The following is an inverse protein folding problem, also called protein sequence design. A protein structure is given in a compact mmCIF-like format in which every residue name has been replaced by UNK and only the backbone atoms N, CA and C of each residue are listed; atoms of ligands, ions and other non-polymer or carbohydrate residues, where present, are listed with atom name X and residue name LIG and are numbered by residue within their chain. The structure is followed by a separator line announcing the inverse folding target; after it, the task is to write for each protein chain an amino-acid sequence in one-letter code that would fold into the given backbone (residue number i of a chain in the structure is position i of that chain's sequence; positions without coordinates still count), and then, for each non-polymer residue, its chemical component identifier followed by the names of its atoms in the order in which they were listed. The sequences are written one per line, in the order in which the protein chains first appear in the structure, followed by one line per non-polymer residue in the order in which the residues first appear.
data_IF_312523030148
#
_entry.id   IF_312523030148
#
_cell.length_a   1.000
_cell.length_b   1.000
_cell.length_c   1.000
_cell.angle_alpha   90.00
_cell.angle_beta   90.00
_cell.angle_gamma   90.00
#
_symmetry.space_group_name_H-M   'P 1'
#
loop_
_entity.id
_entity.type
_entity.pdbx_description
1 polymer ?
#
# COMPACT_ATOMS: atom_id res chain seq x y z
N UNK A 1 -10.74 4.25 47.86
CA UNK A 1 -11.55 3.83 46.56
C UNK A 1 -10.43 4.43 45.48
N UNK A 2 -10.30 3.32 44.56
CA UNK A 2 -9.29 4.38 43.32
C UNK A 2 -10.21 3.25 41.62
N UNK A 3 -10.93 4.63 41.49
CA UNK A 3 -11.63 4.73 40.30
C UNK A 3 -10.51 4.33 39.18
N UNK A 4 -10.39 3.42 38.65
CA UNK A 4 -9.47 3.30 37.66
C UNK A 4 -10.81 3.14 36.58
N UNK A 5 -10.25 4.81 36.03
CA UNK A 5 -10.92 5.12 34.68
C UNK A 5 -10.95 3.92 33.92
N UNK A 6 -11.81 3.39 33.43
CA UNK A 6 -11.96 2.23 32.32
C UNK A 6 -11.23 3.18 30.98
N UNK A 7 -10.38 2.64 30.10
CA UNK A 7 -9.78 3.75 29.28
C UNK A 7 -11.44 3.51 27.95
N UNK A 8 -11.31 4.42 27.47
CA UNK A 8 -12.61 4.97 26.49
C UNK A 8 -12.09 3.90 25.45
N UNK A 9 -12.97 3.15 25.01
CA UNK A 9 -12.79 2.63 24.19
C UNK A 9 -12.11 3.60 22.76
N UNK A 10 -11.18 3.50 22.08
CA UNK A 10 -10.43 4.37 21.19
C UNK A 10 -11.10 3.57 19.77
N UNK A 11 -11.63 5.24 18.83
CA UNK A 11 -12.81 4.54 17.69
C UNK A 11 -11.27 3.84 16.95
N UNK A 12 -11.71 3.42 15.98
CA UNK A 12 -10.65 2.62 15.42
C UNK A 12 -10.00 3.47 14.27
N UNK A 13 -8.87 3.65 13.89
CA UNK A 13 -7.88 4.52 13.22
C UNK A 13 -9.13 4.11 11.50
N UNK A 14 -8.78 5.23 10.64
CA UNK A 14 -8.77 5.12 9.20
C UNK A 14 -8.40 4.21 8.37
N UNK A 15 -8.20 3.98 7.18
CA UNK A 15 -7.40 3.27 6.77
C UNK A 15 -7.69 3.61 4.96
N UNK A 16 -6.69 4.15 4.70
CA UNK A 16 -7.01 4.50 3.24
C UNK A 16 -6.07 4.37 1.95
N UNK A 17 -6.48 3.82 1.23
CA UNK A 17 -5.00 2.91 0.13
C UNK A 17 -4.80 3.06 -1.56
N UNK A 18 -3.94 3.91 -1.55
CA UNK A 18 -3.64 4.09 -2.81
C UNK A 18 -3.77 2.88 -3.72
N UNK A 19 -4.61 2.56 -4.97
CA UNK A 19 -4.84 1.67 -5.84
C UNK A 19 -3.81 2.30 -6.91
N UNK A 20 -3.16 1.27 -7.76
CA UNK A 20 -2.69 1.06 -8.79
C UNK A 20 -2.70 0.05 -9.68
N UNK A 21 -2.53 -0.06 -11.42
CA UNK A 21 -2.73 -0.78 -12.00
C UNK A 21 -1.51 -2.08 -12.21
N UNK A 22 -0.17 -1.04 -11.74
CA UNK A 22 0.79 -1.86 -11.78
C UNK A 22 2.56 -1.09 -11.06
N UNK A 23 3.40 -1.58 -10.31
CA UNK A 23 4.50 -0.50 -9.84
C UNK A 23 4.99 0.57 -11.29
N UNK A 24 5.30 1.57 -10.61
CA UNK A 24 5.64 2.38 -10.80
C UNK A 24 4.71 3.36 -10.98
N UNK A 25 3.29 3.13 -11.11
CA UNK A 25 1.96 4.44 -10.99
C UNK A 25 2.18 5.28 -10.32
N UNK A 26 3.28 5.62 -9.06
CA UNK A 26 3.78 6.62 -8.30
C UNK A 26 2.47 6.34 -7.17
N UNK A 27 1.92 5.55 -6.95
CA UNK A 27 1.48 5.36 -5.28
C UNK A 27 1.89 5.97 -3.92
N UNK A 28 3.08 5.35 -4.29
CA UNK A 28 4.37 5.75 -2.80
C UNK A 28 4.59 7.23 -3.01
N UNK A 29 4.50 7.63 -4.39
CA UNK A 29 4.71 9.30 -4.23
C UNK A 29 3.73 9.91 -3.71
N UNK A 30 2.28 9.83 -4.32
CA UNK A 30 1.32 10.20 -3.71
C UNK A 30 0.81 10.18 -2.38
N UNK A 31 1.00 8.94 -1.87
CA UNK A 31 1.10 9.17 -0.27
C UNK A 31 2.34 9.57 0.81
N UNK A 32 3.62 9.86 0.06
CA UNK A 32 4.04 10.56 0.57
C UNK A 32 3.96 12.40 0.77
N UNK A 33 3.55 12.44 -0.41
CA UNK A 33 2.98 13.91 -0.86
C UNK A 33 1.85 14.43 0.08
N UNK A 34 0.56 13.46 0.36
CA UNK A 34 -0.18 13.55 1.23
C UNK A 34 0.14 13.84 2.84
N UNK A 35 0.99 13.07 3.38
CA UNK A 35 1.78 12.80 4.26
C UNK A 35 2.17 14.65 4.56
N UNK A 36 3.46 14.88 3.87
CA UNK A 36 3.72 16.59 3.80
C UNK A 36 2.59 17.42 3.77
N UNK A 37 1.30 16.92 3.19
CA UNK A 37 0.34 17.98 3.07
C UNK A 37 -0.37 18.17 4.53
N UNK A 38 -0.38 16.58 5.41
CA UNK A 38 -0.98 16.70 6.35
C UNK A 38 0.45 17.20 7.27
N UNK A 39 1.23 17.07 7.23
CA UNK A 39 2.27 17.70 8.05
C UNK A 39 2.47 19.54 7.98
N UNK A 40 1.89 19.76 6.86
CA UNK A 40 2.07 21.04 6.84
C UNK A 40 0.80 21.50 7.47
N UNK A 41 -0.51 20.53 7.50
CA UNK A 41 -1.61 20.85 8.60
C UNK A 41 -1.78 20.82 9.63
N UNK A 42 -0.16 20.16 10.30
CA UNK A 42 -0.11 20.41 11.75
C UNK A 42 -0.23 19.04 12.42
N UNK A 43 -0.85 17.93 11.28
CA UNK A 43 -1.09 16.63 11.79
C UNK A 43 0.33 16.03 12.10
N UNK A 44 0.41 14.73 13.24
CA UNK A 44 1.21 14.01 13.81
C UNK A 44 1.52 12.78 12.61
N UNK A 45 1.99 12.67 11.57
CA UNK A 45 2.59 11.71 10.76
C UNK A 45 3.85 11.41 10.54
N UNK A 46 4.33 9.83 10.81
CA UNK A 46 5.41 8.99 11.09
C UNK A 46 5.46 7.86 9.78
N UNK A 47 5.96 8.23 9.35
CA UNK A 47 6.60 6.47 8.10
C UNK A 47 6.80 5.42 8.98
N UNK A 48 6.14 4.56 8.82
CA UNK A 48 5.93 3.10 9.31
C UNK A 48 6.82 2.06 8.33
N UNK A 49 6.84 2.07 7.29
CA UNK A 49 7.81 1.50 6.08
C UNK A 49 7.39 2.30 4.99
N UNK A 50 8.03 2.69 4.48
CA UNK A 50 8.30 2.94 2.78
C UNK A 50 9.60 1.82 2.04
N UNK A 51 9.09 1.67 0.84
CA UNK A 51 9.91 0.74 0.29
C UNK A 51 10.44 1.38 -0.92
N UNK A 52 11.27 2.34 -0.98
CA UNK A 52 12.00 3.35 -1.70
C UNK A 52 12.74 2.35 -3.16
N UNK A 53 12.94 1.40 -2.93
CA UNK A 53 13.66 -0.10 -3.97
C UNK A 53 14.66 0.91 -4.61
N UNK A 54 15.59 1.47 -3.92
CA UNK A 54 16.93 2.12 -4.53
C UNK A 54 16.09 3.81 -5.84
N UNK A 55 15.12 3.85 -5.66
CA UNK A 55 14.89 5.13 -6.03
C UNK A 55 15.21 6.40 -5.58
N UNK A 56 16.18 7.51 -5.93
CA UNK A 56 16.30 8.88 -5.33
C UNK A 56 15.22 9.60 -5.02
N UNK A 57 14.03 9.61 -5.70
CA UNK A 57 12.83 10.54 -5.79
C UNK A 57 12.65 10.27 -4.68
N UNK A 58 11.70 8.74 -4.73
CA UNK A 58 10.76 8.41 -3.50
C UNK A 58 11.76 8.99 -2.21
N UNK A 59 13.42 7.98 -1.96
CA UNK A 59 13.80 8.46 -1.24
C UNK A 59 13.99 10.10 -0.44
N UNK A 60 14.15 10.81 -1.48
CA UNK A 60 13.71 12.29 -1.12
C UNK A 60 12.70 12.72 -0.73
N UNK A 61 11.52 12.30 -1.20
CA UNK A 61 9.98 12.50 -0.88
C UNK A 61 10.20 12.17 1.00
N UNK A 62 10.88 10.84 1.51
CA UNK A 62 10.75 10.73 2.75
C UNK A 62 11.72 11.98 3.67
N UNK A 63 12.23 12.38 3.16
CA UNK A 63 13.10 14.16 3.61
C UNK A 63 11.66 14.64 4.61
N UNK A 64 12.04 14.59 6.02
CA UNK A 64 11.30 15.71 6.49
C UNK A 64 10.27 15.00 7.25
N UNK A 65 9.89 14.08 6.93
CA UNK A 65 9.02 13.32 7.89
C UNK A 65 9.61 12.05 8.49
N UNK A 66 8.92 12.06 9.88
CA UNK A 66 9.70 11.16 11.01
C UNK A 66 9.76 9.57 10.82
N UNK A 67 10.48 8.75 10.68
CA UNK A 67 10.50 7.36 10.44
C UNK A 67 10.74 6.67 12.26
N UNK A 68 9.84 5.58 11.93
CA UNK A 68 9.59 4.72 12.84
C UNK A 68 10.67 4.05 12.19
N UNK A 69 11.90 3.18 12.99
CA UNK A 69 12.75 2.59 13.04
C UNK A 69 12.37 1.21 12.67
N UNK A 70 13.10 0.37 11.38
CA UNK A 70 12.47 -0.92 11.21
C UNK A 70 12.97 -1.66 12.43
N UNK A 71 12.23 -2.73 12.16
CA UNK A 71 12.52 -4.28 13.04
C UNK A 71 13.15 -4.93 12.31
N UNK A 72 14.27 -5.39 13.28
CA UNK A 72 15.34 -6.20 12.64
C UNK A 72 15.22 -7.92 12.45
N UNK A 73 14.86 -8.69 11.98
CA UNK A 73 14.79 -9.90 12.58
C UNK A 73 16.40 -10.64 11.97
N UNK A 74 16.40 -11.69 12.88
CA UNK A 74 17.75 -12.59 12.60
C UNK A 74 17.64 -12.98 11.37
N UNK A 75 19.11 -12.55 10.47
CA UNK A 75 18.75 -13.25 9.29
C UNK A 75 18.66 -12.53 8.03
N UNK A 76 17.55 -11.58 8.15
CA UNK A 76 17.21 -10.55 7.13
C UNK A 76 18.07 -9.39 7.02
N UNK A 77 18.43 -8.90 5.31
CA UNK A 77 19.28 -8.17 4.87
C UNK A 77 18.37 -6.59 5.21
N UNK A 78 17.11 -6.91 5.05
CA UNK A 78 16.19 -5.67 5.05
C UNK A 78 15.01 -6.05 6.56
N UNK A 79 14.84 -4.75 7.05
CA UNK A 79 13.80 -4.45 8.51
C UNK A 79 12.45 -4.56 7.94
N UNK A 80 11.85 -5.16 8.52
CA UNK A 80 10.38 -4.96 8.56
C UNK A 80 9.90 -4.04 9.42
N UNK A 81 8.50 -3.76 9.03
CA UNK A 81 7.42 -3.15 10.05
C UNK A 81 7.41 -3.19 11.84
N UNK A 82 7.57 -2.62 12.44
CA UNK A 82 7.91 -2.17 14.03
C UNK A 82 6.34 -1.75 14.05
N UNK A 83 5.55 -2.83 14.43
CA UNK A 83 4.00 -2.36 14.88
C UNK A 83 3.94 -2.29 16.04
N UNK A 84 4.49 -2.95 17.19
CA UNK A 84 4.77 -2.26 18.25
C UNK A 84 5.04 -0.87 18.56
N UNK A 85 6.38 -0.88 17.66
CA UNK A 85 6.87 0.57 18.03
C UNK A 85 5.88 1.58 17.74
N UNK A 86 5.22 1.65 16.31
CA UNK A 86 4.29 2.39 15.85
C UNK A 86 2.78 2.63 17.05
N UNK A 87 2.37 1.32 17.56
CA UNK A 87 1.35 1.79 18.49
C UNK A 87 1.72 2.35 20.08
N UNK A 88 3.10 2.00 19.92
CA UNK A 88 3.96 2.94 21.30
C UNK A 88 3.97 4.44 21.09
N UNK A 89 4.25 4.50 20.15
CA UNK A 89 4.48 6.21 19.32
C UNK A 89 3.45 7.13 19.43
N UNK A 90 2.50 6.31 19.32
CA UNK A 90 0.68 6.84 18.87
C UNK A 90 0.69 7.88 18.05
N UNK A 91 1.03 7.95 17.14
CA UNK A 91 1.17 8.98 16.00
C UNK A 91 -0.47 8.75 15.46
N UNK A 92 -0.59 10.27 14.68
CA UNK A 92 -2.43 10.41 14.04
C UNK A 92 -2.19 9.44 12.81
N UNK A 93 -1.63 9.26 12.07
CA UNK A 93 -1.18 8.98 11.13
C UNK A 93 0.16 8.35 10.72
N UNK A 94 0.05 6.81 10.57
CA UNK A 94 1.07 5.80 9.96
C UNK A 94 1.15 5.78 8.21
N UNK A 95 1.92 5.70 7.81
CA UNK A 95 2.43 5.23 6.10
C UNK A 95 3.58 3.88 6.26
N UNK A 96 2.25 3.36 5.55
CA UNK A 96 2.47 1.81 5.13
C UNK A 96 2.64 1.42 3.82
N UNK A 97 3.78 1.27 3.58
CA UNK A 97 3.73 0.87 1.93
C UNK A 97 3.70 -0.45 1.39
N UNK A 98 2.95 -1.28 0.79
CA UNK A 98 3.11 -2.49 -0.25
C UNK A 98 2.23 -3.40 0.93
N UNK A 99 0.93 -3.08 1.25
CA UNK A 99 0.16 -3.55 1.53
C UNK A 99 -0.27 -5.34 1.23
N UNK A 100 0.12 -5.88 0.36
CA UNK A 100 0.08 -7.40 0.30
C UNK A 100 1.49 -8.09 0.63
N UNK A 101 2.44 -7.31 1.47
CA UNK A 101 3.84 -7.43 1.66
C UNK A 101 3.41 -9.05 2.38
N UNK A 102 3.99 -9.97 2.25
CA UNK A 102 4.56 -11.19 3.27
C UNK A 102 5.34 -11.23 3.82
N UNK A 103 4.79 -11.42 5.14
CA UNK A 103 6.21 -11.07 5.98
C UNK A 103 6.95 -12.43 6.40
N UNK A 104 8.17 -11.92 6.95
CA UNK A 104 8.92 -13.29 6.67
C UNK A 104 8.80 -14.56 7.84
N UNK A 105 8.97 -15.75 7.00
CA UNK A 105 8.70 -16.84 8.26
C UNK A 105 9.12 -16.59 9.89
N UNK A 106 7.90 -17.00 10.42
CA UNK A 106 8.18 -16.77 12.16
C UNK A 106 8.09 -15.77 12.66
N UNK A 107 7.17 -14.45 11.64
CA UNK A 107 6.77 -13.37 12.60
C UNK A 107 5.12 -14.03 13.06
N UNK A 108 4.57 -13.27 13.94
CA UNK A 108 3.81 -13.40 14.90
C UNK A 108 2.56 -13.58 13.69
N UNK A 109 2.80 -12.10 12.77
CA UNK A 109 1.68 -12.27 11.65
C UNK A 109 2.14 -12.17 10.28
N UNK A 110 1.83 -13.52 9.09
CA UNK A 110 1.96 -13.24 7.86
C UNK A 110 1.70 -12.47 6.80
N UNK A 111 1.45 -11.85 7.18
CA UNK A 111 0.93 -10.40 5.97
C UNK A 111 1.21 -9.02 6.82
N UNK A 112 1.51 -8.27 5.87
CA UNK A 112 1.22 -6.93 6.14
C UNK A 112 0.02 -6.28 6.52
N UNK A 113 -0.62 -6.35 5.75
CA UNK A 113 -2.38 -5.81 6.05
C UNK A 113 -2.61 -6.38 7.35
N UNK A 114 -2.31 -7.51 7.96
CA UNK A 114 -2.46 -8.24 9.32
C UNK A 114 -2.15 -7.50 10.65
N UNK A 115 -0.90 -6.58 10.16
CA UNK A 115 -0.04 -5.51 11.08
C UNK A 115 -0.65 -4.61 10.79
N UNK A 116 -1.56 -3.98 9.58
CA UNK A 116 -1.95 -2.47 9.64
C UNK A 116 -3.09 -2.50 10.66
N UNK A 117 -4.23 -3.84 10.32
CA UNK A 117 -5.27 -4.55 11.11
C UNK A 117 -5.16 -4.16 12.63
N UNK A 118 -3.86 -4.55 12.79
CA UNK A 118 -3.62 -3.89 14.54
C UNK A 118 -3.23 -2.83 15.09
N UNK A 119 -2.60 -2.17 13.57
CA UNK A 119 -2.65 -0.57 14.19
C UNK A 119 -3.52 0.48 14.08
N UNK A 120 -4.84 -0.34 13.12
CA UNK A 120 -5.96 0.71 13.48
C UNK A 120 -6.91 0.19 14.44
N UNK A 121 -6.73 -1.23 15.03
CA UNK A 121 -7.30 -1.31 16.07
C UNK A 121 -6.92 -0.57 17.27
N UNK A 122 -5.76 0.17 17.63
CA UNK A 122 -5.02 0.94 18.05
C UNK A 122 -5.78 2.57 18.46
N UNK A 123 -6.65 2.35 17.06
CA UNK A 123 -7.06 4.30 16.91
C UNK A 123 -6.05 5.17 16.14
N UNK A 124 -4.94 4.34 15.40
CA UNK A 124 -3.97 5.35 14.20
C UNK A 124 -5.05 5.19 12.94
N UNK A 125 -4.65 6.35 12.33
CA UNK A 125 -5.28 6.29 10.76
C UNK A 125 -3.73 5.80 9.96
N UNK A 126 -4.26 4.84 8.95
CA UNK A 126 -2.79 4.26 8.09
C UNK A 126 -3.15 4.98 6.80
N UNK A 127 -2.48 5.13 6.17
CA UNK A 127 -2.27 5.11 4.69
C UNK A 127 -1.25 4.28 4.21
N UNK A 128 -1.63 3.38 2.88
CA UNK A 128 -1.14 2.44 2.32
C UNK A 128 -1.09 2.32 0.80
N UNK A 129 -0.64 1.60 0.11
CA UNK A 129 -0.82 1.31 -1.30
C UNK A 129 -0.67 -0.30 -1.93
N UNK A 130 -1.42 -0.21 -2.69
CA UNK A 130 -1.38 -1.23 -3.21
C UNK A 130 -2.20 -1.86 -4.96
N UNK A 131 -1.43 -2.94 -5.21
CA UNK A 131 -1.58 -2.60 -6.93
C UNK A 131 -2.64 -3.64 -7.06
N UNK A 132 -3.40 -3.42 -8.07
CA UNK A 132 -4.45 -4.23 -8.40
C UNK A 132 -4.31 -5.36 -8.52
N UNK A 133 -3.29 -5.98 -9.21
CA UNK A 133 -2.56 -7.93 -9.18
C UNK A 133 -2.64 -8.39 -7.72
N UNK A 134 -2.42 -7.64 -6.54
CA UNK A 134 -2.18 -8.20 -5.35
C UNK A 134 -3.95 -8.73 -4.63
N UNK A 135 -5.27 -8.61 -5.60
CA UNK A 135 -6.20 -8.88 -5.07
C UNK A 135 -6.64 -10.28 -5.52
N UNK A 136 -7.15 -10.88 -4.59
CA UNK A 136 -7.31 -12.64 -4.73
C UNK A 136 -8.28 -12.67 -5.81
N UNK A 137 -9.08 -12.09 -6.14
CA UNK A 137 -10.48 -12.30 -6.71
C UNK A 137 -9.81 -12.62 -8.13
N UNK A 138 -8.88 -11.57 -8.17
CA UNK A 138 -8.20 -11.59 -9.45
C UNK A 138 -6.93 -11.89 -10.01
N UNK A 139 -6.43 -13.06 -8.80
CA UNK A 139 -5.47 -13.72 -9.58
C UNK A 139 -5.73 -14.73 -10.70
N UNK A 140 -6.56 -15.29 -11.18
CA UNK A 140 -6.96 -16.13 -12.29
C UNK A 140 -6.68 -15.21 -13.86
N UNK A 141 -7.81 -13.94 -13.56
CA UNK A 141 -7.54 -13.10 -14.81
C UNK A 141 -6.05 -12.14 -14.33
N UNK A 142 -5.42 -12.18 -13.64
CA UNK A 142 -3.88 -11.57 -13.67
C UNK A 142 -3.08 -12.66 -14.47
N UNK A 143 -3.32 -13.58 -13.66
CA UNK A 143 -2.20 -15.06 -14.61
C UNK A 143 -2.71 -15.05 -16.13
N UNK A 144 -3.94 -15.13 -16.52
CA UNK A 144 -4.19 -14.93 -17.93
C UNK A 144 -4.18 -14.00 -18.83
N UNK A 145 -3.62 -12.58 -18.02
CA UNK A 145 -2.81 -11.45 -18.90
C UNK A 145 -1.71 -11.42 -19.36
N UNK A 146 -1.21 -11.59 -17.66
CA UNK A 146 0.61 -11.57 -17.46
C UNK A 146 1.09 -12.67 -17.55
N UNK A 147 0.34 -13.96 -17.62
CA UNK A 147 1.59 -15.15 -17.67
C UNK A 147 2.14 -14.97 -16.26
N UNK A 148 1.90 -14.39 -15.22
CA UNK A 148 2.16 -14.31 -14.02
C UNK A 148 1.18 -14.44 -12.98
N UNK A 149 1.51 -15.31 -11.91
CA UNK A 149 0.75 -15.60 -10.58
C UNK A 149 1.55 -15.23 -9.53
N UNK A 150 0.52 -14.06 -8.78
CA UNK A 150 1.09 -12.56 -7.74
C UNK A 150 1.19 -14.23 -6.47
N UNK A 151 2.22 -13.87 -6.09
CA UNK A 151 3.09 -14.73 -4.21
C UNK A 151 2.26 -13.76 -3.08
N UNK A 152 2.26 -12.48 -3.97
CA UNK A 152 1.91 -11.95 -2.27
C UNK A 152 0.13 -10.72 -3.37
N UNK A 153 -0.75 -11.58 -2.32
CA UNK A 153 -2.14 -11.71 -2.31
C UNK A 153 -2.92 -11.17 -0.71
N UNK A 154 -3.64 -10.13 -1.04
CA UNK A 154 -4.86 -9.71 -0.05
C UNK A 154 -6.36 -9.60 -0.28
N UNK A 155 -6.71 -10.82 0.54
CA UNK A 155 -8.39 -10.59 0.57
C UNK A 155 -9.29 -9.15 -0.06
N UNK A 156 -10.11 -9.60 -0.92
CA UNK A 156 -10.86 -8.34 -1.21
C UNK A 156 -11.77 -7.67 -0.01
N UNK A 157 -11.64 -8.07 0.43
CA UNK A 157 -13.17 -7.74 1.57
C UNK A 157 -12.04 -7.33 2.81
N UNK A 158 -10.64 -7.19 2.66
CA UNK A 158 -10.25 -6.25 2.98
C UNK A 158 -9.73 -4.87 3.13
N UNK A 159 -9.36 -5.08 1.50
CA UNK A 159 -9.55 -3.78 0.52
C UNK A 159 -10.51 -2.89 1.11
N UNK A 160 -12.08 -3.86 0.79
CA UNK A 160 -13.01 -3.12 0.61
C UNK A 160 -13.59 -2.52 2.15
N UNK A 161 -13.20 -3.39 2.99
CA UNK A 161 -13.31 -2.45 4.62
C UNK A 161 -12.34 -1.06 4.39
N UNK A 162 -11.70 -0.54 3.60
CA UNK A 162 -11.00 0.72 3.56
C UNK A 162 -12.33 1.79 3.81
N UNK A 163 -11.72 3.01 4.20
CA UNK A 163 -12.88 4.47 4.78
C UNK A 163 -12.49 5.15 3.04
N UNK A 164 -11.06 4.66 2.15
CA UNK A 164 -10.50 5.99 1.33
C UNK A 164 -10.31 4.78 0.10
N UNK A 165 -10.01 4.53 -1.29
CA UNK A 165 -9.53 4.01 -2.07
C UNK A 165 -9.50 5.47 -3.08
N UNK A 166 -8.07 5.32 -3.28
CA UNK A 166 -7.90 6.60 -4.57
C UNK A 166 -6.87 6.01 -5.39
N UNK A 167 -7.94 6.22 -6.91
CA UNK A 167 -7.09 5.21 -7.76
C UNK A 167 -5.43 6.24 -8.09
N UNK A 168 -4.31 5.53 -8.27
CA UNK A 168 -3.41 6.74 -9.14
C UNK A 168 -3.41 6.14 -10.37
N UNK A 169 -4.00 6.72 -11.44
CA UNK A 169 -4.34 6.03 -12.92
C UNK A 169 -3.14 6.79 -13.61
N UNK A 170 -2.44 6.04 -14.58
CA UNK A 170 -1.10 6.31 -14.99
C UNK A 170 -1.80 5.44 -16.69
N UNK A 171 -0.70 6.35 -18.01
CA UNK A 171 -1.16 5.43 -19.26
C UNK A 171 -0.28 4.53 -19.33
N UNK A 172 -0.57 2.99 -20.14
CA UNK A 172 0.24 2.19 -20.45
C UNK A 172 1.97 2.95 -20.92
N UNK A 173 1.70 3.95 -21.73
CA UNK A 173 2.71 4.50 -22.39
C UNK A 173 3.77 5.19 -21.51
N UNK A 174 3.21 6.37 -20.90
CA UNK A 174 3.80 6.49 -19.54
C UNK A 174 4.53 5.41 -18.69
N UNK A 175 3.83 4.36 -17.95
CA UNK A 175 4.21 3.23 -17.44
C UNK A 175 5.59 2.72 -17.49
N UNK A 176 5.22 2.88 -19.49
CA UNK A 176 6.37 2.18 -20.28
C UNK A 176 7.61 2.96 -20.25
N UNK A 177 7.17 4.16 -20.34
CA UNK A 177 8.56 5.35 -20.27
C UNK A 177 9.10 5.09 -18.92
N UNK A 178 8.93 5.34 -17.74
CA UNK A 178 9.83 4.99 -16.36
C UNK A 178 10.31 4.15 -16.13
N UNK A 179 9.42 3.28 -17.38
CA UNK A 179 10.44 1.72 -17.07
C UNK A 179 11.89 1.62 -17.42
N UNK A 180 11.19 2.04 -19.04
CA UNK A 180 12.69 2.18 -19.76
C UNK A 180 13.82 3.52 -19.22
N UNK A 181 13.01 4.22 -18.65
CA UNK A 181 14.07 5.32 -17.97
C UNK A 181 14.56 5.16 -16.70
N UNK A 182 14.09 3.58 -16.03
CA UNK A 182 15.32 2.82 -15.19
C UNK A 182 14.28 3.39 -13.64
N UNK A 183 13.20 4.14 -13.67
CA UNK A 183 12.39 4.43 -12.53
C UNK A 183 11.56 3.17 -11.76
N UNK A 184 11.80 2.48 -12.37
CA UNK A 184 10.89 1.30 -11.91
C UNK A 184 11.47 0.25 -11.42
N UNK A 185 12.45 -0.20 -12.08
CA UNK A 185 13.66 -1.55 -12.25
C UNK A 185 14.95 -0.87 -12.46
N UNK A 186 15.87 -1.61 -11.51
CA UNK A 186 16.90 -1.93 -12.47
C UNK A 186 17.34 -2.25 -13.89
N UNK A 187 18.08 -1.67 -14.50
CA UNK A 187 18.76 -1.85 -15.83
C UNK A 187 18.71 -3.49 -16.43
N UNK A 188 18.67 -4.65 -15.43
CA UNK A 188 19.11 -5.65 -16.12
C UNK A 188 17.57 -6.47 -16.06
N UNK A 189 16.82 -5.74 -15.46
CA UNK A 189 14.84 -5.82 -15.30
C UNK A 189 14.67 -5.63 -15.92
N UNK A 190 14.83 -4.43 -16.93
CA UNK A 190 13.95 -3.34 -17.47
C UNK A 190 13.54 -4.37 -18.95
N UNK A 191 14.22 -4.53 -20.03
CA UNK A 191 13.99 -5.76 -21.21
C UNK A 191 13.16 -6.47 -20.63
N UNK A 192 13.34 -7.82 -20.15
CA UNK A 192 12.61 -8.70 -19.46
C UNK A 192 11.45 -8.20 -19.03
N UNK A 193 10.77 -6.42 -18.36
CA UNK A 193 9.64 -6.62 -18.06
C UNK A 193 8.79 -5.90 -18.88
N UNK A 194 9.94 -5.16 -19.91
CA UNK A 194 9.00 -4.27 -21.37
C UNK A 194 8.40 -5.66 -21.87
N UNK A 195 9.06 -7.05 -22.11
CA UNK A 195 8.82 -7.80 -23.07
C UNK A 195 7.82 -8.57 -22.55
N UNK A 196 7.57 -8.53 -21.35
CA UNK A 196 6.49 -9.59 -20.50
C UNK A 196 5.50 -8.61 -19.95
N UNK A 197 5.42 -8.87 -18.70
CA UNK A 197 4.26 -7.92 -17.79
C UNK A 197 4.13 -6.48 -18.49
N UNK A 198 4.75 -5.51 -18.80
CA UNK A 198 4.44 -4.39 -18.96
C UNK A 198 4.39 -3.87 -20.55
N UNK A 199 3.76 -5.33 -21.57
CA UNK A 199 3.24 -4.88 -22.50
C UNK A 199 2.09 -3.69 -22.22
N UNK A 200 2.02 -3.09 -23.78
CA UNK A 200 0.98 -2.24 -23.54
C UNK A 200 -0.40 -3.06 -23.17
N UNK A 201 -0.82 -3.82 -24.30
CA UNK A 201 -1.48 -4.73 -24.07
C UNK A 201 -2.08 -4.95 -22.22
N UNK A 202 -1.23 -5.79 -22.08
CA UNK A 202 -1.24 -5.93 -20.43
C UNK A 202 -1.69 -4.81 -19.25
N UNK A 203 -0.54 -3.82 -19.08
CA UNK A 203 -0.83 -2.73 -18.50
C UNK A 203 -2.02 -1.81 -19.10
N UNK A 204 -2.91 -2.32 -20.30
CA UNK A 204 -4.45 -1.41 -20.10
C UNK A 204 -5.26 -2.15 -19.81
N UNK A 205 -5.03 -4.03 -19.90
CA UNK A 205 -6.29 -4.83 -19.34
C UNK A 205 -6.00 -4.63 -17.63
N UNK A 206 -4.98 -4.30 -17.25
CA UNK A 206 -4.71 -4.31 -15.17
C UNK A 206 -5.18 -2.67 -15.56
N UNK A 207 -4.90 -2.12 -16.24
CA UNK A 207 -5.79 -0.39 -15.77
C UNK A 207 -7.78 -0.64 -16.05
N UNK A 208 -8.06 -1.60 -16.66
CA UNK A 208 -8.98 -1.56 -16.78
C UNK A 208 -10.02 -2.65 -15.71
N UNK A 209 -9.39 -3.58 -15.24
CA UNK A 209 -9.62 -3.87 -14.13
C UNK A 209 -9.92 -2.98 -12.88
N UNK A 210 -8.44 -2.22 -12.41
CA UNK A 210 -8.37 -1.61 -11.43
C UNK A 210 -9.87 -0.86 -11.94
N UNK A 211 -9.80 0.21 -12.34
CA UNK A 211 -11.28 0.85 -12.88
C UNK A 211 -12.56 0.17 -12.23
N UNK A 212 -12.78 -1.48 -13.46
CA UNK A 212 -14.03 -1.92 -13.48
C UNK A 212 -14.09 -2.02 -11.86
N UNK A 213 -12.82 -2.84 -11.43
CA UNK A 213 -13.04 -3.36 -9.51
C UNK A 213 -13.55 -2.03 -8.43
N UNK A 214 -13.09 -0.76 -8.98
CA UNK A 214 -13.15 0.31 -8.17
C UNK A 214 -14.54 0.92 -8.39
N UNK A 215 -15.18 0.82 -9.65
CA UNK A 215 -16.44 1.11 -9.84
C UNK A 215 -17.90 0.01 -9.21
N UNK A 216 -17.29 -1.13 -9.20
CA UNK A 216 -17.71 -1.66 -8.14
C UNK A 216 -18.26 -1.83 -6.89
N UNK A 217 -16.95 -1.17 -6.61
CA UNK A 217 -16.47 -0.66 -4.50
C UNK A 217 -17.97 0.40 -4.48
N UNK A 218 -18.51 1.27 -6.02
CA UNK A 218 -19.37 2.35 -5.44
C UNK A 218 -20.42 2.10 -6.17
N UNK A 219 -20.81 1.06 -6.94
CA UNK A 219 -22.28 0.58 -6.57
C UNK A 219 -22.26 0.04 -5.53
N UNK A 220 -21.84 -0.97 -4.96
CA UNK A 220 -22.06 -2.16 -3.52
C UNK A 220 -22.48 -0.38 -2.56
N UNK A 221 -21.52 0.56 -2.36
CA UNK A 221 -21.91 1.90 -1.39
C UNK A 221 -23.12 2.48 -1.69
N UNK A 222 -23.66 3.23 -3.11
CA UNK A 222 -25.02 3.42 -3.10
C UNK A 222 -25.69 2.59 -3.03
N UNK A 223 -25.66 1.08 -3.02
CA UNK A 223 -26.69 0.26 -3.05
C UNK A 223 -26.77 0.45 -1.73
N UNK A 224 -26.24 0.36 -0.45
CA UNK A 224 -26.38 -0.12 0.72
C UNK A 224 -27.05 1.71 1.24
N UNK A 225 -26.65 2.44 0.49
CA UNK A 225 -27.44 4.00 1.00
C UNK A 225 -28.77 3.68 0.89
N UNK A 226 -29.18 3.54 0.06
CA UNK A 226 -30.38 3.31 -0.81
C UNK A 226 -31.22 2.39 0.29
N UNK A 227 -30.47 1.41 0.83
CA UNK A 227 -31.51 0.54 1.49
C UNK A 227 -31.68 0.98 3.12
#
# INVERSE_FOLDING_TARGET
MNDKKVPARTKRGALKIYLGAAPGSGKTCAMLNEAHGLVLAGRDVVIGIVEDHGREFTRALCDGLETIPRRHAAGLSTGELDTAAIISRQPETVLVDEFAHSNPRGEERAKRWEDVEEILAAGIDVISTLNIQHLESLNDVINQITGISPQETVPDEVVRAANEIELVDVSPQLLRTRLSDGQVYKEARIAPALNNYFRVGNLTALRELALLWLADQVDEALASYRS
#
